data_IF_041667144589
#
_entry.id   IF_041667144589
#
_cell.length_a   1.000
_cell.length_b   1.000
_cell.length_c   1.000
_cell.angle_alpha   90.00
_cell.angle_beta   90.00
_cell.angle_gamma   90.00
#
_symmetry.space_group_name_H-M   'P 1'
#
loop_
_entity.id
_entity.type
_entity.pdbx_description
1 polymer ?
#
# COMPACT_ATOMS: atom_id res chain seq x y z
N UNK A 1 22.25 10.92 8.35
CA UNK A 1 22.14 10.32 9.40
C UNK A 1 21.25 8.92 9.61
N UNK A 2 19.54 9.44 9.95
CA UNK A 2 18.28 8.55 9.83
C UNK A 2 18.42 7.58 8.52
N UNK A 3 17.89 8.08 7.35
CA UNK A 3 18.31 7.05 6.52
C UNK A 3 19.17 5.82 6.28
N UNK A 4 20.44 5.99 6.73
CA UNK A 4 21.14 5.39 6.67
C UNK A 4 20.89 4.30 8.02
N UNK A 5 20.54 4.40 9.19
CA UNK A 5 19.76 3.60 10.12
C UNK A 5 19.02 3.18 9.73
N UNK A 6 18.36 3.01 9.05
CA UNK A 6 16.75 3.09 8.99
C UNK A 6 16.38 2.38 7.44
N UNK A 7 17.90 2.12 6.38
CA UNK A 7 17.66 1.96 5.35
C UNK A 7 16.80 0.18 5.19
N UNK A 8 17.15 -0.41 6.10
CA UNK A 8 16.02 -2.25 5.89
C UNK A 8 14.79 -1.72 6.14
N UNK A 9 15.13 -0.55 6.83
CA UNK A 9 13.02 -0.59 7.29
C UNK A 9 12.35 0.33 6.14
N UNK A 10 13.01 1.37 5.64
CA UNK A 10 12.26 2.03 4.76
C UNK A 10 12.58 1.92 3.61
N UNK A 11 11.53 0.85 2.60
CA UNK A 11 11.76 0.81 1.94
C UNK A 11 11.16 1.27 0.44
N UNK A 12 11.53 2.18 -0.02
CA UNK A 12 10.68 3.16 -0.97
C UNK A 12 11.02 2.13 -2.57
N UNK A 13 9.34 1.52 -2.57
CA UNK A 13 8.61 1.25 -3.70
C UNK A 13 8.61 1.73 -4.97
N UNK A 14 8.65 1.83 -5.59
CA UNK A 14 8.36 2.31 -7.15
C UNK A 14 7.57 1.53 -7.76
N UNK A 15 6.39 1.58 -7.84
CA UNK A 15 5.42 0.59 -8.67
C UNK A 15 4.89 1.18 -10.02
N UNK A 16 5.03 0.24 -10.81
CA UNK A 16 4.54 0.43 -12.63
C UNK A 16 3.07 0.57 -12.14
N UNK A 17 2.21 0.94 -13.31
CA UNK A 17 0.93 0.84 -13.62
C UNK A 17 0.64 -0.18 -13.80
N UNK A 18 -0.40 -0.90 -13.52
CA UNK A 18 -0.57 -2.40 -13.55
C UNK A 18 0.36 -3.84 -12.92
N UNK A 19 1.12 -3.12 -11.91
CA UNK A 19 1.66 -3.88 -11.05
C UNK A 19 0.79 -4.47 -9.77
N UNK A 20 0.12 -5.63 -9.34
CA UNK A 20 -0.33 -6.29 -7.92
C UNK A 20 0.42 -5.44 -7.29
N UNK A 21 0.44 -5.01 -6.05
CA UNK A 21 0.16 -4.66 -4.74
C UNK A 21 -0.41 -5.28 -3.68
N UNK A 22 -0.14 -5.51 -2.50
CA UNK A 22 -0.84 -5.47 -0.91
C UNK A 22 -0.90 -4.34 -0.45
N UNK A 23 -1.85 -4.14 0.41
CA UNK A 23 -2.28 -2.71 0.96
C UNK A 23 -2.70 -2.88 2.00
N UNK A 24 -1.41 -2.56 3.24
CA UNK A 24 -1.32 -2.52 4.30
C UNK A 24 -2.92 -1.80 5.52
N UNK A 25 -3.36 -2.50 6.19
CA UNK A 25 -4.97 -2.09 6.68
C UNK A 25 -4.32 -0.90 7.68
N UNK A 26 -4.04 -0.22 7.84
CA UNK A 26 -3.66 1.00 8.86
C UNK A 26 -4.47 1.48 9.70
N UNK A 27 -6.13 1.16 9.67
CA UNK A 27 -7.31 1.47 10.26
C UNK A 27 -7.07 -0.08 11.58
N UNK A 28 -6.90 -0.72 11.02
CA UNK A 28 -7.24 -2.40 11.74
C UNK A 28 -5.65 -2.13 13.08
N UNK A 29 -4.58 -1.57 12.14
CA UNK A 29 -3.90 -1.40 13.27
C UNK A 29 -3.81 -1.16 14.97
N UNK A 30 -4.43 -0.19 14.92
CA UNK A 30 -5.02 0.42 16.55
C UNK A 30 -6.15 -0.04 16.91
N UNK A 31 -6.92 -0.86 16.45
CA UNK A 31 -7.74 -1.70 16.94
C UNK A 31 -7.68 -3.15 18.05
N UNK A 32 -7.95 -2.94 19.06
CA UNK A 32 -7.78 -3.93 20.52
C UNK A 32 -8.32 -5.20 19.54
N UNK A 33 -9.09 -5.64 18.69
CA UNK A 33 -9.58 -6.82 18.22
C UNK A 33 -8.30 -7.10 16.70
N UNK A 34 -7.58 -6.54 16.73
CA UNK A 34 -6.34 -6.80 15.34
C UNK A 34 -6.48 -7.69 15.21
N UNK A 35 -6.15 -8.64 15.98
CA UNK A 35 -5.37 -9.80 16.02
C UNK A 35 -6.66 -10.96 15.01
N UNK A 36 -7.69 -10.63 14.86
CA UNK A 36 -8.54 -11.52 13.92
C UNK A 36 -8.96 -10.83 12.66
N UNK A 37 -8.23 -9.85 12.19
CA UNK A 37 -8.34 -8.78 10.97
C UNK A 37 -7.74 -9.33 10.26
N UNK A 38 -7.97 -8.77 9.36
CA UNK A 38 -6.77 -9.32 7.76
C UNK A 38 -6.23 -7.98 8.11
N UNK A 39 -3.91 -8.40 8.11
CA UNK A 39 -3.66 -6.83 8.40
C UNK A 39 -3.02 -6.33 6.93
N UNK A 40 -3.26 -7.26 5.77
CA UNK A 40 -3.32 -6.69 4.49
C UNK A 40 -4.39 -7.06 3.34
N UNK A 41 -5.44 -6.16 3.14
CA UNK A 41 -6.24 -5.84 2.01
C UNK A 41 -5.70 -6.79 0.68
N UNK A 42 -6.22 -7.41 0.11
CA UNK A 42 -6.32 -7.85 -1.13
C UNK A 42 -5.32 -7.74 -2.25
N UNK A 43 -4.53 -8.16 -3.36
CA UNK A 43 -3.75 -8.07 -4.38
C UNK A 43 -4.75 -6.71 -5.06
N UNK A 44 -4.23 -5.39 -5.06
CA UNK A 44 -4.92 -4.45 -6.09
C UNK A 44 -3.67 -3.99 -6.63
N UNK A 45 -4.66 -3.71 -8.09
CA UNK A 45 -3.95 -3.19 -9.18
C UNK A 45 -3.31 -1.43 -9.60
N UNK A 46 -2.35 -1.02 -9.58
CA UNK A 46 -1.87 0.07 -9.56
C UNK A 46 -2.34 0.33 -11.13
N UNK A 47 -2.98 1.64 -10.62
CA UNK A 47 -3.59 2.22 -11.88
C UNK A 47 -2.32 3.98 -12.20
N UNK A 48 -2.12 4.28 -11.66
CA UNK A 48 -0.96 5.53 -11.46
C UNK A 48 -0.74 6.02 -10.08
N UNK A 49 0.76 6.59 -10.13
CA UNK A 49 0.98 7.30 -8.97
C UNK A 49 0.74 8.85 -9.00
N UNK A 50 0.79 9.30 -8.40
CA UNK A 50 0.30 10.91 -8.00
C UNK A 50 1.44 11.93 -8.06
N UNK A 51 1.52 13.06 -8.34
CA UNK A 51 2.64 13.90 -8.63
C UNK A 51 2.91 13.77 -6.94
N UNK A 52 2.04 13.96 -5.92
CA UNK A 52 2.05 13.72 -4.22
C UNK A 52 3.00 12.42 -3.79
N UNK A 53 2.84 11.20 -4.87
CA UNK A 53 3.56 9.76 -4.68
C UNK A 53 2.75 9.56 -3.82
N UNK A 54 1.72 9.73 -3.79
CA UNK A 54 0.56 8.37 -3.40
C UNK A 54 -0.14 7.53 -5.02
N UNK A 55 -0.75 6.46 -4.61
CA UNK A 55 -1.06 5.56 -5.34
C UNK A 55 -2.49 5.51 -6.35
N UNK A 56 -3.23 5.63 -6.70
CA UNK A 56 -4.13 5.55 -6.92
C UNK A 56 -4.48 3.77 -7.20
N UNK A 57 -5.57 2.89 -6.81
CA UNK A 57 -5.76 1.30 -6.88
C UNK A 57 -6.83 1.12 -7.43
N UNK A 58 -6.92 -0.03 -8.03
CA UNK A 58 -7.74 -0.97 -8.65
C UNK A 58 -7.97 -2.31 -7.64
N UNK A 59 -9.24 -2.26 -7.70
CA UNK A 59 -9.62 -4.18 -7.18
C UNK A 59 -9.11 -4.99 -8.68
N UNK A 60 -9.25 -6.35 -8.51
CA UNK A 60 -8.96 -7.20 -9.36
C UNK A 60 -10.46 -7.43 -10.56
N UNK A 61 -11.95 -6.93 -10.06
CA UNK A 61 -12.50 -6.64 -10.94
C UNK A 61 -12.27 -5.59 -12.00
N UNK A 62 -11.60 -4.89 -11.76
CA UNK A 62 -11.44 -3.17 -12.57
C UNK A 62 -11.93 -2.25 -11.61
N UNK A 63 -12.60 -2.44 -10.70
CA UNK A 63 -13.26 -1.20 -9.55
C UNK A 63 -12.29 -0.56 -9.73
N UNK A 64 -12.47 0.93 -9.60
CA UNK A 64 -11.29 2.08 -8.94
C UNK A 64 -11.77 1.93 -7.48
N UNK A 65 -10.68 2.27 -6.82
CA UNK A 65 -10.66 2.60 -5.24
C UNK A 65 -10.93 4.03 -5.88
N UNK A 66 -11.78 4.81 -4.59
CA UNK A 66 -11.79 6.16 -4.60
C UNK A 66 -10.75 6.47 -3.68
N UNK A 67 -10.77 5.61 -3.10
CA UNK A 67 -8.63 6.19 -1.73
C UNK A 67 -8.05 6.30 -2.48
N UNK A 68 -7.03 7.24 -2.25
CA UNK A 68 -5.44 7.04 -2.33
C UNK A 68 -4.91 6.68 -1.25
N UNK A 69 -3.74 5.63 -2.21
CA UNK A 69 -3.10 5.05 -0.70
C UNK A 69 -1.45 5.67 -0.49
N UNK A 70 -0.98 5.98 0.51
CA UNK A 70 0.47 6.60 0.41
C UNK A 70 1.47 5.24 0.01
N UNK A 71 2.38 5.54 -0.46
CA UNK A 71 3.44 4.11 -0.63
C UNK A 71 4.13 3.90 0.50
N UNK A 72 3.79 4.19 1.48
CA UNK A 72 5.01 3.35 2.69
C UNK A 72 3.03 2.33 2.99
N UNK A 73 2.15 2.18 2.52
CA UNK A 73 1.33 1.32 2.35
C UNK A 73 1.24 0.47 1.98
N UNK A 74 2.00 0.06 0.71
CA UNK A 74 2.06 -0.56 -0.36
C UNK A 74 3.29 -1.75 -0.52
N UNK A 75 2.97 -2.48 -0.76
CA UNK A 75 3.74 -3.86 -0.59
C UNK A 75 3.77 -4.71 -1.84
N UNK A 76 5.07 -4.82 -2.48
CA UNK A 76 4.72 -5.92 -3.87
C UNK A 76 3.75 -7.37 -3.30
N UNK A 77 3.11 -7.80 -4.13
CA UNK A 77 2.58 -8.99 -4.00
C UNK A 77 3.47 -10.08 -4.94
#
# INVERSE_FOLDING_TARGET
>A
QFEQTFKNRIKDYNFAPGSLVLVRNTRVEKELNRKTKPRYLGPMLVVRRTKGGSYMLAELDGSISKLCYAAFRLLPY
#
